data_IF_579708263296
#
_entry.id   IF_579708263296
#
_cell.length_a   1.000
_cell.length_b   1.000
_cell.length_c   1.000
_cell.angle_alpha   90.00
_cell.angle_beta   90.00
_cell.angle_gamma   90.00
#
_symmetry.space_group_name_H-M   'P 1'
#
loop_
_entity.id
_entity.type
_entity.pdbx_description
1 polymer ?
#
# COMPACT_ATOMS: atom_id res chain seq x y z
N UNK A 1 -19.66 -2.61 7.41
CA UNK A 1 -19.33 -1.62 6.81
C UNK A 1 -17.77 -2.36 6.11
N UNK A 2 -17.42 -2.49 4.62
CA UNK A 2 -16.16 -2.76 5.26
C UNK A 2 -14.91 -1.73 4.79
N UNK A 3 -13.46 -2.18 5.41
CA UNK A 3 -12.55 -1.13 5.76
C UNK A 3 -12.82 -0.15 4.05
N UNK A 4 -12.63 -0.81 2.99
CA UNK A 4 -12.64 0.09 1.66
C UNK A 4 -14.08 1.45 2.02
N UNK A 5 -15.02 1.10 2.17
CA UNK A 5 -15.97 1.94 2.28
C UNK A 5 -16.04 2.84 3.48
N UNK A 6 -15.37 2.69 4.49
CA UNK A 6 -14.74 3.67 5.64
C UNK A 6 -13.99 4.41 5.14
N UNK A 7 -12.85 3.77 4.43
CA UNK A 7 -12.18 4.87 3.53
C UNK A 7 -12.47 5.84 2.73
N UNK A 8 -12.90 5.37 1.73
CA UNK A 8 -14.35 6.66 1.19
C UNK A 8 -15.17 7.25 1.93
N UNK A 9 -15.93 6.91 3.07
CA UNK A 9 -16.92 8.32 3.81
C UNK A 9 -15.27 8.68 4.36
N UNK A 10 -13.90 8.43 4.97
CA UNK A 10 -13.23 9.17 4.79
C UNK A 10 -12.56 10.50 4.31
N UNK A 11 -12.54 9.99 2.86
CA UNK A 11 -12.21 10.85 1.75
C UNK A 11 -13.11 11.67 1.32
N UNK A 12 -14.52 11.61 1.56
CA UNK A 12 -15.49 12.61 1.47
C UNK A 12 -15.94 13.34 2.01
N UNK A 13 -15.73 13.25 3.23
CA UNK A 13 -15.88 13.91 4.74
C UNK A 13 -14.38 15.26 4.40
N UNK A 14 -13.36 14.60 3.93
CA UNK A 14 -12.41 15.31 3.74
C UNK A 14 -12.65 16.51 2.61
N UNK A 15 -12.95 15.99 1.61
CA UNK A 15 -13.51 17.01 0.47
C UNK A 15 -14.58 17.97 0.86
N UNK A 16 -15.28 17.45 1.50
CA UNK A 16 -16.91 18.30 2.27
C UNK A 16 -15.83 19.52 3.18
N UNK A 17 -14.85 19.35 3.87
CA UNK A 17 -14.57 20.16 4.96
C UNK A 17 -13.20 20.95 4.02
N UNK A 18 -12.53 21.04 3.04
CA UNK A 18 -11.53 21.87 2.25
C UNK A 18 -12.30 22.62 1.64
N UNK A 19 -13.62 22.18 1.15
CA UNK A 19 -14.62 23.46 0.34
C UNK A 19 -15.04 24.01 1.62
N UNK A 20 -16.04 23.43 2.86
CA UNK A 20 -16.02 24.39 3.82
C UNK A 20 -15.12 25.30 4.41
N UNK A 21 -13.84 24.69 4.38
CA UNK A 21 -12.64 25.64 4.90
C UNK A 21 -12.35 26.77 4.30
N UNK A 22 -12.96 26.57 2.76
CA UNK A 22 -12.06 27.73 2.11
C UNK A 22 -13.45 28.46 1.87
N UNK A 23 -14.92 28.48 2.09
CA UNK A 23 -15.93 29.07 2.28
C UNK A 23 -15.27 30.19 3.85
N UNK A 24 -15.31 29.30 4.80
CA UNK A 24 -15.06 30.19 5.98
C UNK A 24 -13.44 30.97 5.63
N UNK A 25 -12.80 30.47 5.32
CA UNK A 25 -11.33 31.61 4.88
C UNK A 25 -11.72 32.82 4.23
N UNK A 26 -12.40 32.65 2.98
CA UNK A 26 -13.25 33.72 2.35
C UNK A 26 -13.89 34.62 3.01
N UNK A 27 -14.79 33.90 4.03
CA UNK A 27 -15.51 35.01 4.50
C UNK A 27 -14.70 35.71 5.73
N UNK A 28 -14.14 35.10 6.15
CA UNK A 28 -12.97 35.79 7.28
C UNK A 28 -11.90 37.01 6.63
N UNK A 29 -11.19 36.24 5.44
CA UNK A 29 -10.34 37.47 4.74
C UNK A 29 -11.08 38.39 4.29
N UNK A 30 -12.56 38.29 3.43
CA UNK A 30 -13.19 39.15 2.92
C UNK A 30 -13.87 40.56 3.89
N UNK A 31 -14.11 39.79 5.34
CA UNK A 31 -15.43 40.30 5.93
C UNK A 31 -16.70 40.47 5.52
N UNK A 32 -16.67 42.05 5.35
CA UNK A 32 -17.98 42.84 4.78
C UNK A 32 -17.61 42.67 3.62
N UNK A 33 -17.42 42.61 2.65
CA UNK A 33 -16.98 42.47 1.19
C UNK A 33 -17.56 40.56 0.27
N UNK A 34 -17.30 40.25 1.62
CA UNK A 34 -17.58 38.61 1.34
C UNK A 34 -18.98 38.63 0.48
N UNK A 35 -18.42 37.72 -0.49
CA UNK A 35 -19.86 37.52 -1.70
C UNK A 35 -19.68 36.32 -1.82
N UNK A 36 -21.13 35.95 -2.66
CA UNK A 36 -21.10 34.24 -3.42
C UNK A 36 -20.37 34.22 -4.81
N UNK A 37 -20.38 35.72 -5.58
CA UNK A 37 -19.20 35.57 -6.47
C UNK A 37 -17.83 35.07 -5.98
N UNK A 38 -17.59 36.06 -5.49
CA UNK A 38 -16.11 35.84 -4.38
C UNK A 38 -15.49 34.44 -4.62
N UNK A 39 -16.36 33.56 -3.82
CA UNK A 39 -16.24 31.84 -3.44
C UNK A 39 -16.61 31.26 -4.68
N UNK A 40 -17.01 31.58 -5.88
CA UNK A 40 -17.26 31.39 -6.93
C UNK A 40 -15.88 31.35 -7.85
N UNK A 41 -15.47 32.56 -7.74
CA UNK A 41 -14.19 32.63 -8.76
C UNK A 41 -12.82 31.72 -8.14
N UNK A 42 -12.93 32.43 -6.70
CA UNK A 42 -12.04 31.29 -5.76
C UNK A 42 -12.63 29.71 -6.47
N UNK A 43 -13.31 28.79 -6.42
CA UNK A 43 -13.83 27.59 -6.38
C UNK A 43 -12.76 26.68 -7.61
N UNK A 44 -12.91 26.80 -8.79
CA UNK A 44 -11.49 26.87 -9.59
C UNK A 44 -10.21 26.39 -9.32
N UNK A 45 -9.75 27.45 -9.33
CA UNK A 45 -8.16 27.41 -8.75
C UNK A 45 -7.79 26.27 -7.35
N UNK A 46 -8.75 26.68 -6.37
CA UNK A 46 -8.79 25.60 -5.33
C UNK A 46 -9.43 24.46 -5.34
N UNK A 47 -9.90 24.05 -6.61
CA UNK A 47 -10.99 22.73 -6.67
C UNK A 47 -9.35 21.77 -7.55
N UNK A 48 -8.70 22.63 -8.49
CA UNK A 48 -7.70 21.95 -9.02
C UNK A 48 -6.56 21.86 -8.14
N UNK A 49 -6.42 22.46 -6.76
CA UNK A 49 -5.29 22.74 -5.93
C UNK A 49 -5.57 21.49 -4.78
N UNK A 50 -6.95 20.81 -4.28
CA UNK A 50 -7.31 20.13 -3.32
C UNK A 50 -7.06 18.95 -4.38
N UNK A 51 -7.00 18.50 -5.73
CA UNK A 51 -6.98 16.81 -5.85
C UNK A 51 -5.49 16.57 -5.81
N UNK A 52 -4.18 18.05 -5.96
CA UNK A 52 -3.02 17.11 -5.16
C UNK A 52 -3.25 17.43 -3.44
N UNK A 53 -3.90 18.01 -2.97
CA UNK A 53 -3.68 18.06 -1.64
C UNK A 53 -4.44 16.47 -1.07
N UNK A 54 -5.20 15.85 -1.75
CA UNK A 54 -5.80 14.41 -1.50
C UNK A 54 -4.92 13.53 -1.72
N UNK A 55 -3.92 13.53 -2.99
CA UNK A 55 -2.93 12.69 -3.30
C UNK A 55 -1.89 12.80 -2.04
N UNK A 56 -1.48 14.38 -1.79
CA UNK A 56 -0.57 14.34 -0.79
C UNK A 56 -1.23 13.65 1.20
N UNK A 57 -1.94 13.78 0.89
CA UNK A 57 -2.94 13.45 2.64
C UNK A 57 -3.01 11.73 2.18
N UNK A 58 -3.27 11.02 1.22
CA UNK A 58 -3.03 9.79 0.69
C UNK A 58 -1.33 9.13 0.73
N UNK A 59 -0.71 10.01 0.46
CA UNK A 59 0.97 9.82 1.02
C UNK A 59 1.17 9.49 1.75
N UNK A 60 0.68 10.61 2.57
CA UNK A 60 0.88 10.97 4.38
C UNK A 60 0.19 9.91 5.25
N UNK A 61 -0.79 8.61 4.53
CA UNK A 61 -1.49 7.81 5.04
C UNK A 61 -2.67 8.19 5.82
N UNK A 62 -3.07 9.54 5.80
CA UNK A 62 -4.34 10.18 6.39
C UNK A 62 -5.42 9.11 6.33
N UNK A 63 -5.54 8.52 5.13
CA UNK A 63 -6.59 7.24 4.81
C UNK A 63 -6.37 6.03 5.62
N UNK A 64 -4.95 5.74 5.90
CA UNK A 64 -4.48 4.38 6.69
C UNK A 64 -5.74 4.24 7.93
N UNK A 65 -6.42 3.46 7.36
CA UNK A 65 -7.46 3.05 9.47
C UNK A 65 -6.20 2.61 10.54
N UNK A 66 -5.13 2.29 9.92
CA UNK A 66 -4.24 1.69 11.45
C UNK A 66 -3.73 3.34 12.00
N UNK A 67 -3.24 4.13 11.38
CA UNK A 67 -2.93 5.45 11.97
C UNK A 67 -3.62 5.52 13.70
N UNK A 68 -4.73 5.48 13.28
CA UNK A 68 -5.46 6.10 14.49
C UNK A 68 -5.16 5.02 16.01
N UNK A 69 -3.92 4.12 15.64
CA UNK A 69 -3.67 3.27 17.04
C UNK A 69 -2.23 4.31 17.78
N UNK A 70 -1.69 4.93 17.14
CA UNK A 70 -0.94 6.41 17.38
C UNK A 70 -0.91 7.76 17.61
N UNK A 71 -1.46 8.05 18.81
CA UNK A 71 -2.16 9.68 18.50
C UNK A 71 -1.42 10.64 18.15
N UNK A 72 0.14 10.50 18.64
CA UNK A 72 1.26 11.17 18.16
C UNK A 72 1.65 10.82 17.26
N UNK A 73 1.56 9.88 16.44
CA UNK A 73 2.31 9.75 15.02
C UNK A 73 1.47 10.32 14.13
N UNK A 74 0.35 10.23 14.26
CA UNK A 74 -0.90 10.69 13.75
C UNK A 74 -0.80 12.33 13.88
N UNK A 75 -0.88 12.85 14.72
CA UNK A 75 -0.62 14.44 14.76
C UNK A 75 0.06 14.67 14.19
N UNK A 76 1.77 14.23 14.56
CA UNK A 76 2.35 14.64 13.76
C UNK A 76 2.93 14.57 12.16
N UNK A 77 2.08 13.59 11.27
CA UNK A 77 1.31 13.69 10.04
C UNK A 77 0.81 14.21 9.50
N UNK A 78 -0.24 14.82 10.58
CA UNK A 78 -1.10 15.95 10.35
C UNK A 78 -0.78 17.10 9.93
N UNK A 79 0.55 17.57 10.60
CA UNK A 79 1.21 18.88 10.63
C UNK A 79 1.85 18.54 9.64
N UNK A 80 2.79 17.64 9.52
CA UNK A 80 3.46 17.70 8.14
C UNK A 80 2.71 17.49 6.74
N UNK A 81 1.52 17.18 6.77
CA UNK A 81 0.97 17.09 5.47
C UNK A 81 0.42 18.70 5.35
N UNK A 82 -0.67 19.28 6.45
CA UNK A 82 -0.62 20.57 6.19
C UNK A 82 0.59 21.48 6.01
N UNK A 83 1.96 21.44 6.49
CA UNK A 83 2.34 22.47 5.77
C UNK A 83 3.20 22.18 4.34
N UNK A 84 3.37 20.70 3.98
CA UNK A 84 3.32 20.05 2.70
C UNK A 84 2.16 20.86 1.87
N UNK A 85 0.97 20.42 2.15
CA UNK A 85 0.09 21.30 1.20
C UNK A 85 -0.03 22.98 1.11
N UNK A 86 0.25 23.80 2.64
CA UNK A 86 0.80 24.73 2.48
C UNK A 86 1.92 25.23 1.33
N UNK A 87 3.11 24.68 1.63
CA UNK A 87 3.71 25.03 0.32
C UNK A 87 3.47 24.85 -1.35
N UNK A 88 3.01 23.40 -1.35
CA UNK A 88 2.42 23.35 -2.58
C UNK A 88 1.02 24.16 -3.01
N UNK A 89 0.53 25.18 -2.22
CA UNK A 89 -0.35 26.25 -2.55
C UNK A 89 0.30 27.38 -2.70
N UNK A 90 1.36 27.45 -2.07
CA UNK A 90 2.06 28.66 -2.27
C UNK A 90 2.73 28.93 -3.87
N UNK A 91 3.44 27.49 -3.99
CA UNK A 91 4.14 27.17 -5.59
C UNK A 91 3.37 27.25 -6.26
N UNK A 92 2.03 26.65 -6.30
CA UNK A 92 1.15 27.08 -6.92
C UNK A 92 0.62 27.98 -7.50
N UNK A 93 -0.02 28.92 -6.71
CA UNK A 93 -0.34 30.77 -7.02
C UNK A 93 0.99 30.89 -7.67
N UNK A 94 2.02 30.91 -7.00
CA UNK A 94 2.79 31.67 -7.53
C UNK A 94 3.56 30.95 -9.47
N UNK A 95 3.63 30.00 -9.36
CA UNK A 95 3.99 29.48 -10.86
C UNK A 95 2.41 29.43 -11.51
N UNK A 96 1.78 29.58 -11.07
CA UNK A 96 0.41 29.60 -11.79
C UNK A 96 0.00 30.67 -12.07
N UNK A 97 -0.03 31.89 -12.79
CA UNK A 97 -0.69 33.36 -12.53
C UNK A 97 -2.09 33.34 -12.98
N UNK A 98 -2.34 32.67 -14.09
CA UNK A 98 -3.29 32.38 -15.09
C UNK A 98 -4.59 32.73 -14.11
N UNK A 99 -4.99 32.31 -13.21
CA UNK A 99 -6.26 32.77 -12.46
C UNK A 99 -6.58 33.86 -12.26
N UNK A 100 -5.46 34.75 -11.83
CA UNK A 100 -5.73 35.76 -11.66
C UNK A 100 -5.70 36.55 -10.14
N UNK A 101 -5.69 35.62 -9.08
CA UNK A 101 -5.80 35.54 -7.75
C UNK A 101 -4.43 35.08 -6.93
N UNK A 102 -4.01 36.14 -5.71
CA UNK A 102 -3.22 35.93 -5.06
C UNK A 102 -3.46 35.51 -3.62
N UNK A 103 -4.01 34.14 -3.37
CA UNK A 103 -4.57 34.25 -1.97
C UNK A 103 -3.96 34.44 -1.00
N UNK A 104 -2.97 34.60 -0.83
CA UNK A 104 -1.33 34.60 0.32
C UNK A 104 -2.44 34.36 1.59
N UNK A 105 -3.05 35.57 1.97
CA UNK A 105 -3.85 35.00 3.72
C UNK A 105 -4.89 34.60 3.74
N UNK A 106 -5.66 34.14 2.77
CA UNK A 106 -7.10 33.29 2.57
C UNK A 106 -6.33 31.64 2.62
N UNK A 107 -5.33 31.24 1.68
CA UNK A 107 -4.61 30.34 1.74
C UNK A 107 -4.20 29.70 3.03
N UNK A 108 -3.72 30.67 3.90
CA UNK A 108 -3.29 30.38 5.07
C UNK A 108 -4.17 30.04 5.93
N UNK A 109 -5.23 30.49 5.75
CA UNK A 109 -6.72 30.86 6.57
C UNK A 109 -7.12 29.59 6.25
N UNK A 110 -7.22 29.06 5.28
CA UNK A 110 -7.79 27.82 4.92
C UNK A 110 -7.52 26.93 5.37
N UNK A 111 -5.54 26.63 4.74
CA UNK A 111 -5.05 25.36 6.00
C UNK A 111 -5.03 25.41 6.99
N UNK A 112 -5.26 26.24 7.96
CA UNK A 112 -5.44 26.73 9.67
C UNK A 112 -6.79 25.88 10.11
N UNK A 113 -7.85 26.66 9.31
CA UNK A 113 -9.36 26.03 9.09
C UNK A 113 -9.21 24.47 8.97
N UNK A 114 -8.66 24.19 7.98
CA UNK A 114 -8.95 22.74 7.72
C UNK A 114 -8.41 22.00 8.47
N UNK A 115 -6.73 22.35 8.69
CA UNK A 115 -6.24 21.59 9.96
C UNK A 115 -6.76 21.15 11.24
N UNK A 116 -8.09 22.38 11.78
CA UNK A 116 -8.79 22.31 13.06
C UNK A 116 -10.24 21.53 12.91
N UNK A 117 -11.13 21.95 11.40
CA UNK A 117 -11.62 20.63 11.08
C UNK A 117 -11.46 19.44 10.80
N UNK A 118 -10.22 18.89 9.81
CA UNK A 118 -9.81 17.92 10.09
C UNK A 118 -9.44 16.69 11.54
N UNK A 119 -8.86 17.52 12.31
CA UNK A 119 -9.01 17.27 13.51
C UNK A 119 -10.20 16.76 14.09
N UNK A 120 -11.05 17.57 14.25
CA UNK A 120 -12.34 17.10 14.72
C UNK A 120 -12.96 15.86 14.15
N UNK A 121 -13.22 16.23 12.62
CA UNK A 121 -13.36 14.57 11.98
C UNK A 121 -13.07 13.60 11.90
N UNK A 122 -11.69 13.50 12.11
CA UNK A 122 -10.82 12.37 12.52
C UNK A 122 -11.03 11.87 13.85
N UNK A 123 -11.65 12.76 14.94
CA UNK A 123 -11.86 12.35 16.59
C UNK A 123 -13.48 11.81 16.23
N UNK A 124 -14.00 12.70 15.58
CA UNK A 124 -15.50 12.08 15.36
C UNK A 124 -15.82 10.76 14.72
N UNK A 125 -14.77 10.43 13.57
CA UNK A 125 -14.84 9.38 12.92
C UNK A 125 -14.36 8.28 13.61
N UNK A 126 -13.33 8.27 14.59
CA UNK A 126 -12.99 7.18 15.41
C UNK A 126 -13.47 7.01 16.36
N UNK A 127 -14.49 8.03 17.19
CA UNK A 127 -15.66 7.34 17.83
C UNK A 127 -17.10 7.09 17.50
N UNK A 128 -17.33 7.46 15.79
CA UNK A 128 -18.32 6.62 15.29
C UNK A 128 -17.97 5.00 15.04
N UNK A 129 -17.04 4.85 14.54
CA UNK A 129 -16.53 3.65 13.68
C UNK A 129 -16.10 2.45 15.00
N UNK A 130 -15.16 3.02 15.83
CA UNK A 130 -14.73 2.38 16.84
C UNK A 130 -15.82 1.58 17.93
N UNK A 131 -16.61 2.34 18.44
CA UNK A 131 -17.92 1.76 19.33
C UNK A 131 -19.23 1.66 18.49
N UNK A 132 -19.81 2.18 17.33
CA UNK A 132 -21.05 2.23 17.04
C UNK A 132 -21.47 1.07 16.12
N UNK A 133 -20.75 0.91 15.33
CA UNK A 133 -20.69 0.41 14.01
C UNK A 133 -19.41 -0.65 13.69
N UNK A 134 -19.33 -1.43 14.43
CA UNK A 134 -18.42 -2.73 14.42
C UNK A 134 -19.39 -3.98 14.45
N UNK A 135 -18.61 -4.67 12.95
CA UNK A 135 -19.09 -5.82 13.05
C UNK A 135 -18.88 -6.99 14.16
N UNK A 136 -19.65 -7.60 14.63
CA UNK A 136 -19.32 -8.66 15.81
C UNK A 136 -18.95 -10.22 15.16
N UNK A 137 -17.50 -10.60 14.82
CA UNK A 137 -16.86 -11.90 14.33
C UNK A 137 -16.63 -12.69 15.25
N UNK A 138 -17.35 -14.18 14.61
CA UNK A 138 -17.07 -15.36 15.56
C UNK A 138 -16.46 -15.89 14.37
N UNK A 139 -15.11 -16.77 15.02
CA UNK A 139 -13.75 -17.48 14.27
C UNK A 139 -14.85 -18.74 14.57
N UNK A 140 -14.19 -20.10 13.53
CA UNK A 140 -15.15 -21.38 13.84
C UNK A 140 -13.84 -22.27 13.18
N UNK A 141 -13.06 -22.93 14.06
CA UNK A 141 -11.77 -23.84 14.47
C UNK A 141 -10.76 -22.90 14.40
N UNK A 142 -10.15 -23.99 15.61
CA UNK A 142 -8.63 -23.40 16.02
C UNK A 142 -7.77 -23.13 15.31
N UNK A 143 -6.45 -22.80 15.02
CA UNK A 143 -5.16 -22.75 14.07
C UNK A 143 -4.21 -21.97 14.16
N UNK A 144 -3.10 -21.63 14.21
CA UNK A 144 -2.07 -20.51 13.65
C UNK A 144 -2.78 -19.44 13.32
N UNK A 145 -3.34 -19.79 11.65
CA UNK A 145 -4.23 -18.36 11.53
C UNK A 145 -5.27 -17.77 11.99
N UNK A 146 -6.14 -18.71 12.41
CA UNK A 146 -7.28 -18.21 13.08
C UNK A 146 -7.02 -17.42 14.32
N UNK A 147 -5.58 -17.30 15.22
CA UNK A 147 -4.91 -16.71 15.86
C UNK A 147 -4.27 -15.75 15.46
N UNK A 148 -3.93 -15.48 14.64
CA UNK A 148 -2.95 -13.97 13.80
C UNK A 148 -4.17 -13.22 13.39
N UNK A 149 -5.26 -13.67 12.62
CA UNK A 149 -6.41 -13.27 12.23
C UNK A 149 -7.20 -12.50 13.63
N UNK A 150 -7.52 -13.25 14.81
CA UNK A 150 -7.95 -12.74 16.34
C UNK A 150 -6.93 -11.86 16.41
N UNK A 151 -5.64 -11.63 16.49
CA UNK A 151 -5.01 -10.95 16.93
C UNK A 151 -4.90 -9.39 16.21
N UNK A 152 -5.04 -9.70 14.63
CA UNK A 152 -5.16 -8.80 13.77
C UNK A 152 -6.03 -8.03 13.73
N UNK A 153 -7.99 -8.13 14.29
CA UNK A 153 -9.13 -7.78 14.20
C UNK A 153 -8.53 -7.33 15.97
N UNK A 154 -7.98 -7.72 16.92
CA UNK A 154 -8.27 -7.11 18.04
C UNK A 154 -7.12 -5.72 18.47
N UNK A 155 -6.18 -5.49 17.29
CA UNK A 155 -4.74 -4.91 17.12
C UNK A 155 -5.60 -3.44 16.58
N UNK A 156 -6.75 -3.68 15.49
CA UNK A 156 -7.04 -2.78 14.59
C UNK A 156 -8.67 -2.72 15.03
N UNK A 157 -9.36 -2.05 15.85
CA UNK A 157 -10.91 -2.32 15.90
C UNK A 157 -11.41 -0.94 15.17
N UNK A 158 -10.56 0.11 14.68
CA UNK A 158 -10.75 0.67 13.46
C UNK A 158 -11.08 -0.07 12.11
N UNK A 159 -10.84 -1.29 11.73
CA UNK A 159 -11.50 -1.98 10.54
C UNK A 159 -12.69 -2.04 10.60
N UNK A 160 -13.26 -1.89 11.86
CA UNK A 160 -14.90 -2.49 12.16
C UNK A 160 -15.15 -3.46 12.75
N UNK A 161 -14.41 -4.54 12.50
CA UNK A 161 -14.38 -5.78 13.33
C UNK A 161 -14.35 -5.94 14.38
N UNK A 162 -15.07 -6.54 15.12
CA UNK A 162 -14.78 -6.66 16.57
C UNK A 162 -14.94 -8.75 16.96
N UNK A 163 -14.07 -9.10 17.45
CA UNK A 163 -14.15 -10.55 17.51
C UNK A 163 -14.56 -10.48 18.89
N UNK A 164 -15.57 -11.53 18.42
CA UNK A 164 -16.57 -11.77 19.95
C UNK A 164 -16.52 -13.24 20.49
N UNK A 165 -16.10 -14.17 19.93
CA UNK A 165 -15.90 -15.51 20.25
C UNK A 165 -15.04 -16.20 19.29
N UNK A 166 -14.93 -17.14 20.07
CA UNK A 166 -14.38 -18.68 18.92
C UNK A 166 -15.12 -20.02 19.21
N UNK A 167 -15.25 -20.51 18.24
CA UNK A 167 -16.06 -21.82 18.51
C UNK A 167 -15.27 -23.02 17.78
N UNK A 168 -15.30 -24.11 18.20
CA UNK A 168 -15.09 -25.12 17.92
C UNK A 168 -16.32 -25.98 17.06
N UNK A 169 -15.64 -26.73 16.02
CA UNK A 169 -16.19 -27.49 14.70
C UNK A 169 -17.84 -27.74 15.36
N UNK A 170 -17.17 -28.92 16.99
CA UNK A 170 -18.37 -29.74 17.41
C UNK A 170 -19.70 -28.69 18.05
N UNK A 171 -19.33 -27.65 18.12
CA UNK A 171 -20.43 -27.04 19.42
C UNK A 171 -21.86 -26.63 18.74
N UNK A 172 -22.97 -26.58 19.08
CA UNK A 172 -24.21 -26.02 18.53
C UNK A 172 -23.61 -24.29 19.38
N UNK A 173 -24.09 -23.38 18.13
CA UNK A 173 -23.41 -22.44 18.06
C UNK A 173 -24.47 -21.78 18.36
N UNK A 174 -25.55 -21.84 18.15
CA UNK A 174 -26.69 -21.25 17.63
C UNK A 174 -27.27 -20.11 18.85
N UNK A 175 -27.22 -20.64 19.78
CA UNK A 175 -27.60 -19.73 21.15
C UNK A 175 -26.89 -18.75 21.52
N UNK A 176 -25.76 -18.80 21.21
CA UNK A 176 -24.59 -18.25 21.66
C UNK A 176 -24.18 -16.78 20.70
N UNK A 177 -24.57 -17.53 19.16
CA UNK A 177 -24.80 -16.16 17.99
C UNK A 177 -25.89 -15.18 18.32
N UNK A 178 -27.38 -15.63 18.58
CA UNK A 178 -28.20 -15.08 19.00
C UNK A 178 -27.82 -14.27 20.19
N UNK A 179 -27.17 -14.63 21.15
CA UNK A 179 -26.90 -13.91 23.01
C UNK A 179 -26.05 -13.02 22.67
N UNK A 180 -24.95 -13.01 21.93
CA UNK A 180 -23.88 -12.50 21.44
C UNK A 180 -23.72 -11.37 20.53
N UNK A 181 -24.78 -11.44 19.67
CA UNK A 181 -25.15 -10.64 18.62
C UNK A 181 -24.36 -10.81 17.86
N UNK A 182 -23.81 -11.80 17.20
CA UNK A 182 -22.78 -12.05 15.90
C UNK A 182 -23.46 -11.91 14.61
N UNK A 183 -22.75 -10.82 13.72
CA UNK A 183 -23.01 -10.41 12.45
C UNK A 183 -22.28 -11.31 11.38
N UNK A 184 -20.95 -11.77 11.84
CA UNK A 184 -20.67 -12.47 10.46
C UNK A 184 -19.62 -13.89 10.95
N UNK A 185 -19.69 -14.62 10.64
CA UNK A 185 -18.47 -16.30 10.86
C UNK A 185 -17.76 -15.87 10.05
N UNK A 186 -16.47 -16.15 10.51
CA UNK A 186 -15.49 -16.87 9.86
C UNK A 186 -15.49 -18.46 9.79
N UNK A 187 -14.61 -19.10 8.55
CA UNK A 187 -14.74 -20.68 8.64
C UNK A 187 -13.43 -21.16 8.49
N UNK A 188 -13.02 -21.24 9.42
CA UNK A 188 -11.57 -21.50 9.66
C UNK A 188 -10.71 -22.84 9.18
N UNK A 189 -11.85 -24.26 8.63
CA UNK A 189 -12.03 -25.35 8.26
C UNK A 189 -12.36 -25.77 7.10
N UNK A 190 -11.69 -26.72 6.24
CA UNK A 190 -12.57 -26.98 5.45
C UNK A 190 -13.52 -27.38 5.60
N UNK A 191 -15.15 -27.16 5.09
CA UNK A 191 -16.10 -28.01 5.36
C UNK A 191 -16.30 -28.82 4.41
N UNK A 192 -16.70 -30.33 5.29
CA UNK A 192 -16.72 -30.90 4.53
C UNK A 192 -18.74 -31.16 4.43
N UNK A 193 -18.72 -31.47 3.07
CA UNK A 193 -20.66 -31.59 2.95
C UNK A 193 -21.28 -31.88 4.03
N UNK A 194 -20.78 -33.11 4.57
CA UNK A 194 -22.22 -33.63 5.01
C UNK A 194 -21.52 -33.66 6.98
N UNK A 195 -21.00 -32.63 7.43
CA UNK A 195 -20.20 -32.40 8.63
C UNK A 195 -21.42 -32.25 9.87
N UNK A 196 -21.60 -32.58 10.85
CA UNK A 196 -22.52 -31.94 12.15
C UNK A 196 -22.03 -30.41 11.88
N UNK A 197 -21.08 -29.62 11.38
CA UNK A 197 -20.96 -28.52 11.69
C UNK A 197 -21.69 -27.76 10.48
N UNK A 198 -21.67 -28.17 9.28
CA UNK A 198 -22.28 -27.77 8.29
C UNK A 198 -23.70 -27.57 8.69
N UNK A 199 -25.09 -29.00 8.97
CA UNK A 199 -25.96 -28.86 9.58
C UNK A 199 -26.40 -27.70 10.57
N UNK A 200 -25.65 -27.53 11.50
CA UNK A 200 -25.61 -26.60 12.49
C UNK A 200 -25.66 -25.37 12.07
N UNK A 201 -24.62 -24.65 10.86
CA UNK A 201 -24.41 -23.98 10.14
C UNK A 201 -25.98 -23.35 9.07
N UNK A 202 -26.17 -24.54 8.90
CA UNK A 202 -27.52 -24.50 7.99
C UNK A 202 -28.96 -24.07 8.88
N UNK A 203 -28.90 -24.37 9.97
CA UNK A 203 -30.04 -23.83 10.62
C UNK A 203 -29.81 -22.32 11.22
N UNK A 204 -28.82 -22.00 11.12
CA UNK A 204 -28.33 -20.76 11.41
C UNK A 204 -28.49 -19.38 10.45
N UNK A 205 -29.20 -20.28 9.36
CA UNK A 205 -29.27 -19.30 8.06
C UNK A 205 -30.37 -18.41 8.29
N UNK A 206 -31.27 -18.34 9.14
CA UNK A 206 -32.33 -17.14 9.39
C UNK A 206 -32.18 -15.87 10.40
N UNK A 207 -30.48 -16.50 10.78
CA UNK A 207 -29.87 -15.08 11.80
C UNK A 207 -29.21 -14.04 10.61
N UNK A 208 -29.70 -14.20 9.21
CA UNK A 208 -29.26 -12.88 8.29
C UNK A 208 -27.62 -12.95 8.20
N UNK A 209 -26.80 -14.22 9.22
CA UNK A 209 -25.19 -13.66 9.28
C UNK A 209 -24.44 -14.19 8.34
N UNK A 210 -23.21 -13.20 8.10
CA UNK A 210 -23.05 -13.30 6.81
C UNK A 210 -21.49 -14.40 7.46
N UNK A 211 -21.23 -15.18 6.21
CA UNK A 211 -20.16 -16.56 6.35
C UNK A 211 -19.54 -15.94 5.40
N UNK A 212 -17.80 -15.74 6.15
CA UNK A 212 -16.75 -15.76 5.11
C UNK A 212 -15.71 -16.43 5.26
N UNK A 213 -14.95 -17.68 3.98
CA UNK A 213 -13.86 -18.08 4.48
C UNK A 213 -12.22 -17.67 5.10
N UNK A 214 -11.69 -18.07 5.55
CA UNK A 214 -10.51 -17.77 6.43
C UNK A 214 -9.87 -16.78 5.51
N UNK A 215 -9.76 -17.52 4.26
CA UNK A 215 -8.86 -16.74 2.93
C UNK A 215 -9.47 -15.52 2.76
N UNK A 216 -10.70 -15.37 2.62
CA UNK A 216 -11.37 -14.08 2.93
C UNK A 216 -11.12 -13.20 3.99
N UNK A 217 -11.93 -13.49 4.80
CA UNK A 217 -10.93 -12.86 6.35
C UNK A 217 -9.96 -12.23 5.62
N UNK A 218 -8.48 -12.85 5.66
CA UNK A 218 -7.37 -12.63 6.17
C UNK A 218 -7.66 -11.20 4.48
N UNK A 219 -8.00 -11.59 3.26
CA UNK A 219 -7.81 -10.32 2.08
C UNK A 219 -8.42 -9.42 2.87
N UNK A 220 -9.29 -9.23 3.07
CA UNK A 220 -10.13 -8.49 3.57
C UNK A 220 -9.60 -7.61 4.64
N UNK A 221 -8.74 -7.86 6.01
CA UNK A 221 -8.32 -7.31 6.98
C UNK A 221 -7.23 -7.48 7.32
N UNK A 222 -5.79 -8.34 6.94
CA UNK A 222 -4.84 -8.41 6.52
C UNK A 222 -4.15 -7.67 5.39
N UNK A 223 -5.32 -7.87 3.92
CA UNK A 223 -4.40 -7.37 2.16
C UNK A 223 -3.60 -8.56 1.99
N UNK A 224 -3.75 -9.85 2.71
CA UNK A 224 -2.61 -10.65 2.27
C UNK A 224 -3.49 -12.16 2.09
N UNK A 225 -3.32 -13.30 1.47
CA UNK A 225 -3.69 -14.48 0.77
C UNK A 225 -2.78 -15.70 2.15
N UNK A 226 -3.62 -15.87 2.36
CA UNK A 226 -2.85 -17.23 3.31
C UNK A 226 -2.60 -18.54 2.95
N UNK A 227 -1.32 -19.12 2.27
CA UNK A 227 -0.88 -20.04 1.26
C UNK A 227 -1.96 -21.37 1.47
N UNK A 228 -1.51 -21.91 2.95
CA UNK A 228 -2.26 -22.93 3.64
C UNK A 228 -3.28 -22.94 3.40
N UNK A 229 -4.43 -22.03 3.03
CA UNK A 229 -6.01 -22.20 2.45
C UNK A 229 -6.22 -22.25 1.18
N UNK A 230 -4.95 -22.04 0.21
CA UNK A 230 -5.12 -22.06 -1.30
C UNK A 230 -4.76 -23.30 -1.71
N UNK A 231 -5.46 -23.79 -3.02
CA UNK A 231 -5.60 -25.19 -3.70
C UNK A 231 -4.93 -24.34 -5.06
N UNK A 232 -4.61 -25.53 -5.92
CA UNK A 232 -5.08 -25.22 -7.47
C UNK A 232 -6.10 -25.25 -7.94
N UNK A 233 -7.81 -25.04 -7.50
CA UNK A 233 -8.86 -24.59 -7.62
C UNK A 233 -9.02 -23.65 -7.67
N UNK A 234 -8.38 -22.86 -6.15
CA UNK A 234 -8.64 -21.31 -5.66
C UNK A 234 -7.94 -20.41 -7.03
N UNK A 235 -6.64 -21.15 -7.27
CA UNK A 235 -5.82 -20.44 -8.24
C UNK A 235 -7.14 -20.21 -9.54
N UNK A 236 -7.61 -21.13 -10.06
CA UNK A 236 -8.24 -21.41 -11.40
C UNK A 236 -9.46 -20.39 -11.13
N UNK A 237 -9.98 -20.50 -9.84
CA UNK A 237 -11.50 -19.57 -9.45
C UNK A 237 -11.05 -18.22 -9.59
N UNK A 238 -10.04 -17.46 -8.94
CA UNK A 238 -9.87 -16.33 -8.23
C UNK A 238 -8.73 -15.71 -9.32
N UNK A 239 -7.92 -16.09 -10.05
CA UNK A 239 -6.47 -15.45 -11.04
C UNK A 239 -7.17 -15.59 -12.40
N UNK A 240 -8.21 -14.34 -12.78
CA UNK A 240 -9.11 -13.90 -13.88
C UNK A 240 -8.42 -13.76 -14.59
N UNK A 241 -6.94 -13.86 -15.34
CA UNK A 241 -5.85 -13.07 -16.08
C UNK A 241 -6.45 -12.81 -17.58
N UNK A 242 -7.97 -13.23 -18.00
CA UNK A 242 -7.92 -13.01 -19.35
C UNK A 242 -8.46 -11.33 -19.36
N UNK A 243 -9.22 -11.64 -18.06
CA UNK A 243 -10.60 -10.05 -17.53
C UNK A 243 -9.12 -8.77 -17.63
N UNK A 244 -8.14 -9.03 -17.31
CA UNK A 244 -7.10 -8.02 -17.23
C UNK A 244 -6.38 -7.09 -18.41
N UNK A 245 -6.91 -7.76 -19.41
CA UNK A 245 -6.00 -7.66 -20.78
C UNK A 245 -5.96 -5.82 -20.76
N UNK A 246 -7.03 -5.30 -21.15
CA UNK A 246 -7.12 -3.72 -20.84
C UNK A 246 -6.16 -3.33 -19.63
N UNK A 247 -6.56 -3.29 -18.41
CA UNK A 247 -5.43 -3.56 -17.53
C UNK A 247 -4.00 -3.04 -17.61
N UNK A 248 -3.63 -4.22 -18.27
CA UNK A 248 -2.01 -4.51 -18.47
C UNK A 248 -1.78 -3.48 -19.96
N UNK A 249 -2.77 -3.38 -20.53
CA UNK A 249 -2.07 -2.36 -21.38
C UNK A 249 -1.86 -1.10 -21.07
N UNK A 250 -2.91 -0.65 -20.20
CA UNK A 250 -2.86 0.60 -19.59
C UNK A 250 -1.74 1.06 -18.50
N UNK A 251 -1.66 0.18 -17.97
CA UNK A 251 -0.35 -0.38 -17.13
C UNK A 251 1.04 -0.34 -17.66
N UNK A 252 0.86 -0.60 -18.94
CA UNK A 252 2.51 -0.99 -19.91
C UNK A 252 2.56 0.86 -20.60
N UNK A 253 1.23 1.44 -20.57
CA UNK A 253 1.67 3.15 -20.78
C UNK A 253 2.24 3.82 -19.75
N UNK A 254 1.16 3.60 -18.80
CA UNK A 254 1.53 4.08 -17.70
C UNK A 254 2.99 3.92 -17.15
N UNK A 255 3.69 2.67 -16.95
CA UNK A 255 5.12 2.42 -17.06
C UNK A 255 5.86 3.04 -18.04
N UNK A 256 5.96 3.31 -18.85
CA UNK A 256 6.64 3.63 -19.86
C UNK A 256 6.69 5.14 -19.73
N UNK A 257 5.34 6.19 -19.16
CA UNK A 257 5.60 7.72 -19.53
C UNK A 257 6.10 7.86 -17.89
N UNK A 258 6.13 6.91 -16.98
CA UNK A 258 6.46 7.36 -15.33
C UNK A 258 7.88 7.07 -15.64
N UNK A 259 8.09 5.76 -16.23
CA UNK A 259 10.30 5.26 -16.51
C UNK A 259 10.83 6.26 -17.18
N UNK A 260 10.01 6.69 -18.32
CA UNK A 260 10.72 7.70 -18.93
C UNK A 260 11.11 9.52 -18.14
N UNK A 261 9.89 9.80 -17.64
CA UNK A 261 9.63 11.18 -16.93
C UNK A 261 10.99 11.23 -15.42
N UNK A 262 11.05 9.56 -15.21
CA UNK A 262 11.83 9.46 -13.77
C UNK A 262 13.39 9.10 -14.21
N UNK A 263 13.77 8.97 -15.56
CA UNK A 263 14.58 8.98 -16.59
C UNK A 263 15.14 10.21 -16.82
N UNK A 264 14.38 10.86 -17.39
CA UNK A 264 14.58 12.15 -18.04
C UNK A 264 15.08 13.39 -16.64
N UNK A 265 14.12 13.32 -15.75
CA UNK A 265 14.77 14.25 -14.12
C UNK A 265 15.47 13.98 -13.63
N UNK A 266 16.01 12.49 -13.15
CA UNK A 266 17.32 12.01 -12.54
C UNK A 266 18.60 11.59 -13.92
N UNK A 267 18.22 11.76 -15.11
CA UNK A 267 19.55 12.18 -16.11
C UNK A 267 20.64 12.97 -15.65
N UNK A 268 20.66 14.11 -15.30
CA UNK A 268 21.70 15.26 -14.93
C UNK A 268 22.67 14.73 -13.42
N UNK A 269 22.14 14.12 -13.12
CA UNK A 269 23.05 13.51 -11.83
C UNK A 269 23.73 12.10 -12.54
N UNK A 270 23.53 11.50 -13.41
CA UNK A 270 23.84 10.24 -13.85
C UNK A 270 25.63 10.72 -14.18
N UNK A 271 25.98 11.48 -14.90
CA UNK A 271 27.48 12.11 -15.05
C UNK A 271 28.62 12.09 -13.51
N UNK A 272 27.31 12.86 -12.58
CA UNK A 272 28.10 12.81 -11.40
C UNK A 272 28.30 11.73 -10.34
N UNK A 273 27.17 10.70 -10.73
CA UNK A 273 27.17 9.36 -9.82
C UNK A 273 28.18 8.82 -10.87
N UNK A 274 28.45 8.77 -11.81
CA UNK A 274 29.50 8.08 -12.40
C UNK A 274 30.83 8.41 -12.26
N UNK A 275 30.96 9.82 -12.09
CA UNK A 275 32.20 10.31 -11.72
C UNK A 275 32.87 9.76 -10.29
N UNK A 276 31.82 10.05 -8.97
CA UNK A 276 31.68 9.61 -7.62
C UNK A 276 32.31 8.18 -7.88
N UNK A 277 31.14 7.01 -8.88
CA UNK A 277 31.98 5.23 -8.36
C UNK A 277 33.37 5.63 -9.16
N UNK A 278 33.56 5.93 -10.23
CA UNK A 278 34.84 6.05 -10.73
C UNK A 278 36.10 6.58 -10.27
N UNK A 279 35.98 7.72 -9.08
CA UNK A 279 36.88 8.11 -8.49
C UNK A 279 37.30 7.19 -7.10
N UNK A 280 36.18 6.85 -6.67
CA UNK A 280 36.48 5.68 -5.28
C UNK A 280 37.07 3.99 -5.46
N UNK A 281 36.69 3.62 -6.76
CA UNK A 281 37.47 2.28 -7.31
C UNK A 281 37.76 2.04 -8.38
N UNK A 282 37.62 2.76 -9.18
CA UNK A 282 37.86 2.91 -11.10
C UNK A 282 37.13 1.54 -11.71
N UNK A 283 36.36 1.00 -10.89
CA UNK A 283 35.07 -0.31 -11.53
C UNK A 283 34.44 -0.26 -12.29
N UNK A 284 33.42 -0.74 -13.04
CA UNK A 284 32.55 0.20 -13.89
C UNK A 284 31.22 0.41 -12.97
N UNK A 285 30.83 1.16 -13.95
CA UNK A 285 29.22 2.41 -13.05
C UNK A 285 28.36 1.78 -12.90
N UNK A 286 27.77 0.79 -13.73
CA UNK A 286 26.56 -0.11 -13.55
C UNK A 286 27.01 -1.49 -13.01
N UNK A 287 26.28 -1.86 -12.69
CA UNK A 287 25.87 -3.27 -12.26
C UNK A 287 24.89 -4.10 -12.54
N UNK A 288 25.50 -5.40 -13.13
CA UNK A 288 24.17 -6.04 -13.68
C UNK A 288 23.70 -7.33 -12.87
N UNK A 289 22.70 -7.86 -12.63
CA UNK A 289 22.23 -9.42 -11.78
C UNK A 289 21.40 -10.12 -12.62
N UNK A 290 21.08 -11.41 -12.64
CA UNK A 290 20.35 -12.24 -13.34
C UNK A 290 19.29 -12.06 -12.47
N UNK A 291 17.86 -12.05 -12.93
CA UNK A 291 16.76 -12.10 -12.12
C UNK A 291 15.69 -12.78 -12.71
N UNK A 292 14.52 -13.41 -12.00
CA UNK A 292 13.77 -14.36 -12.59
C UNK A 292 12.63 -13.29 -12.85
N UNK A 293 12.22 -13.34 -14.36
CA UNK A 293 10.97 -12.52 -14.56
C UNK A 293 9.77 -12.70 -14.85
N UNK A 294 8.94 -12.61 -16.09
CA UNK A 294 7.15 -13.38 -15.90
C UNK A 294 7.88 -14.85 -16.66
N UNK A 295 6.65 -15.34 -16.53
CA UNK A 295 6.59 -16.77 -17.26
C UNK A 295 8.29 -17.49 -16.63
N UNK A 296 8.87 -17.23 -15.81
CA UNK A 296 10.41 -17.71 -15.36
C UNK A 296 11.28 -17.28 -15.96
N UNK A 297 11.27 -16.50 -16.96
CA UNK A 297 12.38 -16.25 -17.94
C UNK A 297 13.22 -15.53 -17.22
N UNK A 298 14.72 -15.64 -16.97
CA UNK A 298 15.79 -14.49 -16.45
C UNK A 298 15.75 -12.96 -17.42
N UNK A 299 16.26 -12.24 -16.59
CA UNK A 299 16.76 -11.30 -17.41
C UNK A 299 18.29 -10.41 -16.50
N UNK A 300 18.31 -9.57 -17.24
CA UNK A 300 19.66 -8.55 -16.29
C UNK A 300 18.92 -7.67 -16.05
N UNK A 301 19.41 -7.40 -14.37
CA UNK A 301 18.59 -6.28 -13.91
C UNK A 301 19.99 -5.14 -13.29
N UNK A 302 19.02 -3.69 -14.40
CA UNK A 302 20.61 -3.07 -13.83
C UNK A 302 20.71 -1.97 -13.32
N UNK A 303 21.63 -1.63 -12.09
CA UNK A 303 21.98 -0.70 -11.52
C UNK A 303 23.05 -0.14 -11.29
N UNK A 304 23.31 1.32 -10.39
CA UNK A 304 24.70 1.62 -10.41
C UNK A 304 24.88 0.73 -9.29
N UNK A 305 26.77 0.39 -9.25
CA UNK A 305 27.58 -0.13 -8.21
C UNK A 305 27.31 0.40 -7.25
N UNK A 306 26.97 -0.03 -6.25
CA UNK A 306 27.08 0.44 -4.62
C UNK A 306 27.75 -0.97 -3.82
N UNK A 307 28.62 -1.61 -4.02
CA UNK A 307 29.53 -2.54 -3.67
C UNK A 307 30.63 -2.63 -4.42
N UNK A 308 31.89 -2.68 -3.88
CA UNK A 308 33.57 -3.42 -4.28
C UNK A 308 33.05 -4.52 -5.21
N UNK A 309 33.90 -4.19 -6.25
CA UNK A 309 34.51 -4.94 -7.39
C UNK A 309 34.45 -6.32 -6.75
N UNK A 310 34.18 -7.65 -7.54
CA UNK A 310 33.69 -8.68 -7.14
C UNK A 310 33.05 -9.24 -5.41
N UNK A 311 32.51 -7.94 -5.20
CA UNK A 311 31.73 -8.28 -3.30
C UNK A 311 31.17 -9.73 -3.27
N UNK A 312 31.11 -10.55 -4.04
CA UNK A 312 29.93 -11.67 -4.26
C UNK A 312 30.90 -12.96 -4.88
N UNK A 313 31.81 -13.01 -5.07
CA UNK A 313 33.09 -13.86 -5.87
C UNK A 313 33.74 -14.96 -4.43
N UNK A 314 33.24 -14.19 -3.17
CA UNK A 314 34.13 -15.17 -2.15
C UNK A 314 32.74 -15.46 -1.58
N UNK A 315 32.03 -15.16 -1.16
CA UNK A 315 30.73 -15.32 -0.53
C UNK A 315 29.18 -16.02 -1.01
N UNK A 316 29.18 -15.82 -2.79
CA UNK A 316 28.13 -16.30 -3.11
C UNK A 316 26.86 -15.17 -3.28
N UNK A 317 25.94 -16.17 -3.24
CA UNK A 317 24.58 -15.66 -3.64
C UNK A 317 24.24 -15.45 -2.20
N UNK A 318 24.11 -14.19 -1.38
CA UNK A 318 23.80 -13.87 0.14
C UNK A 318 22.43 -13.23 0.19
N UNK A 319 22.03 -12.93 0.98
CA UNK A 319 20.82 -12.36 1.31
C UNK A 319 21.49 -10.84 1.79
N UNK A 320 21.24 -9.70 1.59
CA UNK A 320 22.12 -8.55 2.14
C UNK A 320 22.18 -8.56 3.84
N UNK A 321 23.20 -7.96 4.66
CA UNK A 321 23.03 -7.84 5.89
C UNK A 321 22.96 -6.04 6.17
N UNK A 322 22.48 -5.80 7.26
CA UNK A 322 22.24 -4.24 7.96
C UNK A 322 23.57 -3.83 7.97
N UNK A 323 24.67 -4.48 7.88
CA UNK A 323 25.95 -3.50 8.20
C UNK A 323 27.02 -4.37 7.18
N UNK A 324 26.79 -4.52 5.41
CA UNK A 324 27.64 -4.95 4.99
C UNK A 324 28.50 -4.40 4.39
N UNK A 325 29.94 -4.69 4.88
CA UNK A 325 31.20 -4.56 4.69
C UNK A 325 31.67 -3.91 3.26
N UNK A 326 31.10 -4.60 2.48
CA UNK A 326 31.50 -5.04 0.99
C UNK A 326 30.69 -3.58 0.24
N UNK A 327 29.82 -3.11 0.85
CA UNK A 327 29.18 -1.48 0.34
C UNK A 327 30.19 -0.57 0.54
N UNK A 328 30.85 0.51 -0.45
CA UNK A 328 31.51 1.36 -1.00
C UNK A 328 30.83 2.73 -0.12
N UNK A 329 31.53 4.00 0.28
CA UNK A 329 31.29 4.79 0.67
C UNK A 329 30.07 5.20 -0.19
N UNK A 330 30.03 6.06 -1.61
CA UNK A 330 29.32 6.27 -2.18
C UNK A 330 27.99 5.51 -2.65
N UNK A 331 28.47 3.67 -2.52
CA UNK A 331 27.28 2.71 -2.45
C UNK A 331 26.48 3.18 -1.82
N UNK A 332 26.82 3.85 -0.11
CA UNK A 332 26.29 3.60 0.92
C UNK A 332 25.21 5.01 0.56
N UNK A 333 25.81 6.12 0.46
CA UNK A 333 25.08 7.17 -0.33
C UNK A 333 23.94 7.05 -1.01
N UNK A 334 24.54 6.46 -2.38
CA UNK A 334 23.11 6.10 -3.22
C UNK A 334 22.04 4.89 -3.14
N UNK A 335 22.39 3.67 -1.72
CA UNK A 335 21.26 2.87 -1.66
C UNK A 335 20.60 3.53 -0.54
N UNK A 336 20.97 4.42 0.43
CA UNK A 336 20.07 5.60 1.33
C UNK A 336 19.10 6.26 0.63
N UNK A 337 19.68 6.70 -0.57
CA UNK A 337 18.55 7.48 -1.55
C UNK A 337 17.97 6.82 -2.84
N UNK A 338 17.94 5.43 -2.93
CA UNK A 338 17.64 4.81 -3.47
C UNK A 338 17.98 5.31 -4.87
N UNK A 339 19.14 5.99 -5.31
CA UNK A 339 19.47 6.03 -6.62
C UNK A 339 20.18 5.30 -7.37
N UNK A 340 20.74 4.01 -6.07
CA UNK A 340 21.60 2.98 -6.98
C UNK A 340 20.27 2.22 -8.02
N UNK A 341 18.93 2.44 -7.77
CA UNK A 341 17.68 1.48 -8.53
C UNK A 341 17.22 2.21 -9.55
N UNK A 342 17.64 3.67 -9.52
CA UNK A 342 17.56 4.61 -10.96
C UNK A 342 17.50 3.73 -12.14
N UNK A 343 18.65 3.36 -12.36
CA UNK A 343 18.86 2.36 -14.07
C UNK A 343 17.89 1.34 -14.16
N UNK A 344 17.21 0.42 -13.50
CA UNK A 344 16.26 -0.05 -13.83
C UNK A 344 15.06 0.43 -14.35
N UNK A 345 14.95 1.53 -14.24
CA UNK A 345 14.08 2.34 -15.47
C UNK A 345 13.88 1.65 -16.63
N UNK A 346 15.38 2.04 -17.22
CA UNK A 346 15.76 1.17 -18.80
C UNK A 346 15.32 -0.35 -18.86
N UNK A 347 14.90 -0.98 -17.93
CA UNK A 347 14.52 -2.50 -17.29
C UNK A 347 12.66 -2.30 -17.66
N UNK A 348 12.47 -1.02 -17.00
CA UNK A 348 11.07 -1.06 -17.09
C UNK A 348 10.29 -0.50 -18.84
N UNK A 349 11.39 0.08 -19.16
CA UNK A 349 11.43 1.06 -20.53
C UNK A 349 11.37 -0.31 -21.81
N UNK A 350 11.99 -1.17 -21.12
CA UNK A 350 12.56 -2.56 -22.21
C UNK A 350 11.59 -3.65 -22.01
N UNK A 351 10.65 -3.56 -21.19
CA UNK A 351 9.48 -4.39 -20.52
C UNK A 351 9.80 -5.30 -20.10
N UNK A 352 10.99 -5.83 -19.27
CA UNK A 352 11.83 -7.01 -18.09
C UNK A 352 10.87 -6.87 -17.25
N UNK A 353 10.56 -5.39 -16.69
CA UNK A 353 10.16 -4.91 -15.36
C UNK A 353 8.67 -4.08 -15.68
N UNK A 354 7.55 -4.29 -14.77
CA UNK A 354 6.78 -2.92 -14.46
C UNK A 354 7.46 -1.68 -13.25
N UNK A 355 6.72 -0.56 -12.83
CA UNK A 355 6.96 -0.19 -11.72
C UNK A 355 6.44 -0.83 -10.53
N UNK A 356 5.16 -1.44 -11.03
CA UNK A 356 4.35 -2.14 -9.84
C UNK A 356 4.47 -3.39 -10.21
N UNK A 357 5.00 -4.30 -9.11
CA UNK A 357 4.67 -5.93 -9.27
C UNK A 357 5.66 -6.74 -8.60
N UNK A 358 5.58 -8.08 -8.25
CA UNK A 358 6.64 -8.65 -7.12
C UNK A 358 7.99 -8.62 -7.42
N UNK A 359 8.55 -8.47 -6.18
CA UNK A 359 10.22 -7.94 -6.64
C UNK A 359 10.94 -9.23 -7.53
N UNK A 360 11.93 -8.75 -8.04
CA UNK A 360 12.15 -10.29 -8.92
C UNK A 360 13.28 -10.53 -7.63
N UNK A 361 13.56 -11.93 -7.54
CA UNK A 361 14.49 -12.42 -7.03
C UNK A 361 15.79 -13.44 -7.70
N UNK A 362 16.33 -13.97 -7.35
CA UNK A 362 17.63 -14.23 -8.25
C UNK A 362 17.42 -15.81 -8.42
N UNK A 363 18.17 -16.29 -9.63
CA UNK A 363 17.34 -17.54 -9.90
C UNK A 363 17.71 -18.87 -8.49
N UNK A 364 19.06 -18.39 -7.91
CA UNK A 364 19.30 -19.99 -6.85
C UNK A 364 18.26 -19.79 -5.71
N UNK A 365 17.48 -18.46 -5.64
CA UNK A 365 16.82 -17.89 -4.05
C UNK A 365 15.44 -18.69 -4.82
N UNK A 366 14.94 -18.03 -6.13
CA UNK A 366 13.90 -19.19 -6.64
C UNK A 366 13.78 -20.42 -6.81
N UNK A 367 14.81 -21.28 -7.18
CA UNK A 367 14.91 -22.43 -7.28
C UNK A 367 15.07 -23.48 -5.92
N UNK A 368 15.72 -22.43 -4.59
CA UNK A 368 15.19 -22.91 -3.41
C UNK A 368 14.20 -22.61 -2.80
N UNK A 369 13.19 -21.52 -3.28
CA UNK A 369 11.70 -21.02 -2.78
C UNK A 369 10.65 -21.69 -3.44
N UNK A 370 10.76 -22.35 -4.80
CA UNK A 370 10.14 -23.43 -5.45
C UNK A 370 9.53 -24.82 -4.31
N UNK A 371 10.91 -24.97 -4.20
CA UNK A 371 11.22 -26.63 -3.13
C UNK A 371 10.25 -26.56 -1.75
N UNK A 372 10.39 -25.26 -1.26
CA UNK A 372 10.16 -25.28 0.21
C UNK A 372 8.40 -24.16 0.53
N UNK A 373 8.48 -23.18 -0.70
CA UNK A 373 7.19 -22.66 -0.17
C UNK A 373 6.11 -22.99 -1.49
N UNK A 374 4.56 -23.81 -1.18
CA UNK A 374 3.60 -24.26 -2.41
C UNK A 374 3.20 -22.73 -3.18
N UNK A 375 3.43 -23.37 -4.56
CA UNK A 375 2.76 -22.36 -5.94
C UNK A 375 3.60 -21.28 -5.86
N UNK A 376 4.81 -21.48 -5.22
CA UNK A 376 5.47 -20.52 -5.37
C UNK A 376 6.14 -19.66 -7.05
N UNK A 377 6.27 -20.51 -7.77
CA UNK A 377 5.91 -19.84 -9.28
C UNK A 377 4.95 -19.02 -10.15
N UNK A 378 3.61 -19.57 -8.85
CA UNK A 378 2.27 -18.72 -9.50
C UNK A 378 2.62 -16.88 -9.50
N UNK A 379 3.71 -16.22 -8.49
CA UNK A 379 4.16 -15.05 -8.50
C UNK A 379 5.06 -14.62 -9.58
N UNK A 380 5.28 -15.74 -10.75
CA UNK A 380 5.91 -15.17 -11.95
C UNK A 380 4.69 -15.26 -13.56
N UNK A 381 3.78 -15.27 -12.62
CA UNK A 381 2.47 -15.11 -14.18
C UNK A 381 2.59 -13.78 -14.32
N UNK A 382 2.69 -12.95 -13.87
CA UNK A 382 3.19 -11.42 -14.10
C UNK A 382 4.76 -11.13 -14.00
N UNK A 383 4.72 -9.77 -15.21
CA UNK A 383 5.76 -8.99 -15.01
C UNK A 383 6.22 -8.59 -13.08
N UNK A 384 7.43 -8.92 -12.66
CA UNK A 384 8.07 -8.22 -11.58
C UNK A 384 8.07 -6.61 -11.25
N UNK A 385 8.38 -5.97 -10.40
CA UNK A 385 8.07 -5.18 -10.56
C UNK A 385 9.07 -3.89 -9.63
N UNK A 386 9.52 -3.04 -9.82
CA UNK A 386 10.35 -2.04 -9.27
C UNK A 386 9.90 -1.87 -7.80
N UNK A 387 8.84 -1.84 -7.22
CA UNK A 387 8.22 -2.12 -6.58
C UNK A 387 6.93 -2.68 -6.31
N UNK A 388 6.48 -2.66 -5.04
CA UNK A 388 5.04 -4.02 -4.92
C UNK A 388 4.89 -3.92 -3.94
N UNK A 389 3.58 -4.92 -3.16
CA UNK A 389 2.35 -4.57 -2.21
C UNK A 389 3.00 -5.17 -1.04
N UNK A 390 4.13 -6.40 -1.15
CA UNK A 390 5.19 -6.76 -0.50
C UNK A 390 5.98 -6.35 -0.24
N UNK A 391 6.60 -5.36 -0.77
CA UNK A 391 7.95 -4.09 -0.07
C UNK A 391 7.32 -3.19 0.57
N UNK A 392 5.80 -2.92 0.41
CA UNK A 392 5.24 -1.99 1.33
C UNK A 392 4.82 -2.43 2.97
N UNK A 393 3.99 -3.67 2.74
CA UNK A 393 3.73 -4.29 3.74
C UNK A 393 4.38 -5.13 5.02
N UNK A 394 5.69 -5.49 4.08
CA UNK A 394 6.93 -6.95 4.96
C UNK A 394 8.24 -6.29 4.51
N UNK A 395 8.69 -5.34 5.00
CA UNK A 395 10.07 -4.61 4.59
C UNK A 395 10.95 -5.46 4.97
N UNK A 396 11.73 -5.82 5.61
CA UNK A 396 12.73 -6.83 6.10
C UNK A 396 12.32 -8.57 6.05
N UNK A 397 12.69 -9.25 5.21
CA UNK A 397 12.98 -10.17 4.50
C UNK A 397 14.33 -11.18 4.57
N UNK A 398 14.59 -11.97 5.19
CA UNK A 398 16.14 -12.61 4.71
C UNK A 398 16.62 -14.23 5.18
N UNK A 399 14.82 -15.06 5.26
CA UNK A 399 14.71 -16.03 5.61
C UNK A 399 13.33 -16.71 4.92
N UNK A 400 13.62 -18.10 4.29
CA UNK A 400 12.54 -18.73 3.79
C UNK A 400 11.05 -18.20 4.33
N UNK A 401 11.23 -18.03 5.61
CA UNK A 401 9.86 -17.94 6.52
C UNK A 401 9.69 -16.77 6.10
N UNK A 402 10.30 -15.43 6.00
CA UNK A 402 9.99 -14.03 5.54
C UNK A 402 9.19 -14.15 3.54
N UNK A 403 10.18 -14.85 3.56
CA UNK A 403 9.80 -15.37 1.63
C UNK A 403 8.31 -15.88 1.65
N UNK A 404 7.98 -16.73 2.31
CA UNK A 404 6.67 -17.45 2.22
C UNK A 404 5.94 -16.05 3.02
N UNK A 405 6.12 -15.03 3.72
CA UNK A 405 5.36 -13.85 4.12
C UNK A 405 4.95 -13.15 3.50
N UNK A 406 5.81 -12.59 2.57
CA UNK A 406 5.96 -12.04 1.46
C UNK A 406 5.07 -12.56 0.07
N UNK A 407 4.83 -13.88 -0.16
CA UNK A 407 4.36 -14.57 -1.40
C UNK A 407 3.05 -14.42 -1.00
N UNK A 408 2.74 -14.14 0.83
CA UNK A 408 0.61 -14.12 0.27
C UNK A 408 0.43 -12.33 0.16
N UNK A 409 1.33 -11.71 0.38
CA UNK A 409 0.83 -10.06 -0.50
C UNK A 409 1.51 -9.93 -1.73
N UNK A 410 2.16 -11.09 -2.14
CA UNK A 410 2.39 -10.96 -3.96
C UNK A 410 0.68 -11.70 -4.39
N UNK A 411 0.42 -12.92 -3.65
CA UNK A 411 -0.74 -13.74 -3.90
C UNK A 411 -2.04 -12.05 -4.04
N UNK A 412 -2.14 -11.29 -2.99
CA UNK A 412 -3.15 -10.31 -2.92
C UNK A 412 -2.93 -9.55 -4.21
N UNK A 413 -1.57 -9.21 -4.44
CA UNK A 413 -1.55 -8.01 -5.96
C UNK A 413 -1.86 -9.09 -6.59
N UNK A 414 -1.37 -9.80 -6.91
CA UNK A 414 -1.87 -10.85 -8.53
C UNK A 414 -3.58 -11.07 -8.65
N UNK A 415 -4.43 -11.01 -7.46
CA UNK A 415 -5.39 -11.54 -7.75
C UNK A 415 -5.91 -9.86 -8.13
N UNK A 416 -5.60 -8.99 -6.90
CA UNK A 416 -6.35 -8.05 -7.20
C UNK A 416 -6.01 -6.99 -7.73
N UNK A 417 -4.92 -6.73 -8.76
CA UNK A 417 -4.25 -5.89 -9.15
C UNK A 417 -5.04 -5.18 -9.94
N UNK A 418 -5.12 -3.78 -10.14
CA UNK A 418 -6.11 -2.67 -10.81
C UNK A 418 -5.14 -1.51 -10.52
N UNK A 419 -5.58 -0.37 -11.58
CA UNK A 419 -4.93 0.51 -11.86
C UNK A 419 -4.93 1.30 -10.67
N UNK A 420 -5.86 1.23 -9.36
CA UNK A 420 -6.02 1.88 -8.23
C UNK A 420 -5.20 1.67 -7.36
N UNK A 421 -5.14 -0.07 -7.21
CA UNK A 421 -3.93 -0.68 -6.32
C UNK A 421 -2.75 -0.25 -6.68
N UNK A 422 -2.26 -0.26 -8.33
CA UNK A 422 -0.71 0.58 -8.47
C UNK A 422 -0.44 1.72 -7.87
N UNK A 423 -1.48 3.06 -8.59
CA UNK A 423 -1.17 3.74 -7.93
C UNK A 423 -0.97 4.30 -6.20
N UNK A 424 -2.39 3.21 -5.39
CA UNK A 424 -1.53 2.83 -3.95
C UNK A 424 -0.37 2.77 -3.65
N UNK A 425 0.07 1.78 -4.40
CA UNK A 425 1.42 0.90 -4.42
C UNK A 425 2.36 2.09 -4.32
N UNK A 426 2.56 2.81 -5.60
CA UNK A 426 3.66 4.10 -6.13
C UNK A 426 3.19 5.35 -5.30
N UNK A 427 2.09 5.75 -4.58
CA UNK A 427 2.05 6.77 -3.39
C UNK A 427 2.87 6.01 -2.04
N UNK A 428 2.20 5.16 -1.90
CA UNK A 428 2.85 4.58 -0.62
C UNK A 428 4.52 4.15 -0.79
N UNK A 429 5.20 4.04 -1.84
CA UNK A 429 6.41 3.88 -2.14
C UNK A 429 7.42 5.15 -1.91
N UNK A 430 6.52 6.34 -2.22
CA UNK A 430 7.15 7.63 -2.29
C UNK A 430 7.22 8.10 -0.80
N UNK A 431 6.17 7.46 -0.15
CA UNK A 431 6.40 7.67 1.25
C UNK A 431 7.36 7.04 1.64
N UNK A 432 7.83 6.31 1.80
CA UNK A 432 8.64 5.27 1.94
C UNK A 432 10.08 5.68 1.69
N UNK A 433 10.48 6.19 1.08
CA UNK A 433 11.40 7.41 0.46
C UNK A 433 11.48 8.47 1.23
N UNK A 434 10.47 9.26 1.38
CA UNK A 434 10.79 10.15 2.23
C UNK A 434 10.80 10.22 3.80
N UNK A 435 11.06 8.81 4.60
CA UNK A 435 11.11 8.59 5.86
C UNK A 435 12.65 7.95 6.05
N UNK A 436 13.43 9.03 6.84
CA UNK A 436 14.50 8.41 6.86
C UNK A 436 14.39 6.84 7.78
N UNK A 437 15.60 5.91 7.58
CA UNK A 437 15.61 4.89 8.42
C UNK A 437 16.99 4.82 9.15
#
# INVERSE_FOLDING_TARGET
MTPKIRQIFLIFGDILLLYLSLFLALAIGFWKDFSLAIFLEHLSPFSILYLFWLIIFYIFGFYDLTLFRTPFIFYTRILAGLGFVLALGITFFYLIPFFGITPKTNLLFNVLIFGVLTFGWRKFFYSLFSSHFQNKVAIIGMGPQSEELAIAIQKNPYLGYKLTAFFGPEKDISEEIREKKIDTLILAENLLPDSALVKNLYQCLPLKLNFIDLAQAYEIICEKIPISFVNQIWFLENLREREKGFYDKLKRMIDIVLASLLLFCTSPLWPFIAIAIKLEDRGPIFYSQERIGKEGIPFLLIKFRSMKEGAEKETGAVWAEKEDTRITNVGRILRRTHLDEIPQMLNVLKGDVSLVGPRPERPEFVAQLEKEVPHYHIRHLIKPGFTGWAQIKFRYGRSVMDSFEKFQYDLYYLKNRSLFLDLRILLKTFNLFLKKE
#
